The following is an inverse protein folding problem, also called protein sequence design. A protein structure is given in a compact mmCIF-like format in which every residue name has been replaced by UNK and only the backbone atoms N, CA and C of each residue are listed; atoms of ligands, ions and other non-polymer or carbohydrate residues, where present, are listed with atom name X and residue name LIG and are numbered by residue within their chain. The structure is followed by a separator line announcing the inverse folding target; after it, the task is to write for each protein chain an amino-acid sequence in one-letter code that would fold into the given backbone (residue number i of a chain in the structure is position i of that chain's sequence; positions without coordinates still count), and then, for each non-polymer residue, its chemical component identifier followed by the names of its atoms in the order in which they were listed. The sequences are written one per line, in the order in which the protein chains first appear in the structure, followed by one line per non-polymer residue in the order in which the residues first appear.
data_IF_069347097059
#
_entry.id   IF_069347097059
#
_cell.length_a   1.000
_cell.length_b   1.000
_cell.length_c   1.000
_cell.angle_alpha   90.00
_cell.angle_beta   90.00
_cell.angle_gamma   90.00
#
_symmetry.space_group_name_H-M   'P 1'
#
loop_
_entity.id
_entity.type
_entity.pdbx_description
1 polymer ?
#
# COMPACT_ATOMS: atom_id res chain seq x y z
N UNK A 1 24.50 7.96 -8.05
CA UNK A 1 23.04 8.10 -7.09
C UNK A 1 22.99 7.56 -5.81
N UNK A 2 22.90 9.14 -4.96
CA UNK A 2 22.60 8.93 -3.41
C UNK A 2 21.26 8.87 -3.09
N UNK A 3 21.26 7.73 -2.04
CA UNK A 3 19.81 7.55 -1.56
C UNK A 3 20.17 8.00 0.04
N UNK A 4 19.49 8.87 0.43
CA UNK A 4 19.08 9.36 2.12
C UNK A 4 17.76 9.09 3.14
N UNK A 5 17.88 8.71 4.09
CA UNK A 5 16.14 8.54 4.77
C UNK A 5 16.00 10.15 4.86
N UNK A 6 14.58 10.25 4.76
CA UNK A 6 14.12 11.10 4.78
C UNK A 6 12.35 10.99 5.45
N UNK A 7 12.08 11.81 6.17
CA UNK A 7 10.92 11.57 7.29
C UNK A 7 9.83 11.58 5.78
N UNK A 8 8.60 11.20 6.18
CA UNK A 8 7.46 10.89 5.11
C UNK A 8 6.65 12.31 5.09
N UNK A 9 6.96 13.22 5.54
CA UNK A 9 6.03 14.70 5.90
C UNK A 9 6.93 15.66 4.99
N UNK A 10 8.20 15.51 4.64
CA UNK A 10 8.98 15.92 3.26
C UNK A 10 8.53 15.92 2.09
N UNK A 11 7.66 14.80 1.74
CA UNK A 11 7.67 14.40 0.72
C UNK A 11 5.81 13.95 0.12
N UNK A 12 5.17 14.30 1.50
CA UNK A 12 3.78 14.16 1.49
C UNK A 12 3.19 14.89 2.63
N UNK A 13 2.09 15.19 2.38
CA UNK A 13 1.28 16.05 3.75
C UNK A 13 0.12 15.10 4.09
N UNK A 14 -0.22 14.21 3.36
CA UNK A 14 -1.10 12.97 3.67
C UNK A 14 -0.91 12.39 5.67
N UNK A 15 -1.53 12.73 6.17
CA UNK A 15 -0.95 11.70 7.46
C UNK A 15 -1.39 10.39 6.86
N UNK A 16 -2.12 9.68 6.38
CA UNK A 16 -2.24 8.38 5.95
C UNK A 16 -0.57 7.99 5.33
N UNK A 17 -0.31 8.63 4.54
CA UNK A 17 1.20 7.94 4.34
C UNK A 17 2.44 7.56 5.56
N UNK A 18 2.16 8.53 6.58
CA UNK A 18 2.97 8.44 8.02
C UNK A 18 2.67 7.31 8.59
N UNK A 19 0.96 6.93 8.60
CA UNK A 19 0.63 5.70 9.31
C UNK A 19 0.73 4.63 8.50
N UNK A 20 0.42 4.11 7.28
CA UNK A 20 0.88 3.08 6.53
C UNK A 20 2.37 2.71 6.52
N UNK A 21 3.45 3.86 6.39
CA UNK A 21 4.47 3.81 6.70
C UNK A 21 4.88 2.94 8.26
N UNK A 22 4.42 3.35 9.21
CA UNK A 22 4.28 2.55 10.40
C UNK A 22 4.22 1.43 10.61
N UNK A 23 2.99 1.08 10.15
CA UNK A 23 2.54 -0.02 9.69
C UNK A 23 3.15 -1.35 9.02
N UNK A 24 3.93 -1.26 8.38
CA UNK A 24 4.74 -1.81 7.14
C UNK A 24 5.74 -1.82 8.06
N UNK A 25 6.58 -0.61 8.84
CA UNK A 25 7.85 -1.29 9.45
C UNK A 25 7.65 -2.29 10.67
N UNK A 26 6.26 -2.34 11.02
CA UNK A 26 6.22 -3.37 12.19
C UNK A 26 6.79 -4.59 11.65
N UNK A 27 6.38 -4.90 10.34
CA UNK A 27 7.27 -6.56 9.87
C UNK A 27 6.26 -7.39 9.96
N UNK A 28 5.05 -7.44 10.36
CA UNK A 28 3.79 -7.89 10.59
C UNK A 28 2.71 -8.27 9.73
N UNK A 29 3.40 -7.30 8.82
CA UNK A 29 2.15 -7.58 7.48
C UNK A 29 3.14 -8.25 5.92
N UNK A 30 2.32 -8.61 5.49
CA UNK A 30 3.14 -9.57 4.21
C UNK A 30 3.23 -7.90 3.11
N UNK A 31 4.77 -8.49 2.50
CA UNK A 31 5.17 -7.25 1.16
C UNK A 31 4.02 -6.80 0.40
N UNK A 32 2.74 -7.84 -0.27
CA UNK A 32 1.77 -7.64 -1.11
C UNK A 32 0.87 -6.85 -1.05
N UNK A 33 0.36 -7.00 0.81
CA UNK A 33 -0.84 -6.63 1.25
C UNK A 33 -0.20 -5.10 1.71
N UNK A 34 1.01 -4.87 1.63
CA UNK A 34 1.48 -3.72 2.36
C UNK A 34 1.58 -2.74 1.34
N UNK A 35 1.96 -3.27 0.16
CA UNK A 35 2.02 -2.39 -1.53
C UNK A 35 1.24 -2.11 -2.05
N UNK A 36 0.35 -3.15 -1.44
CA UNK A 36 -1.46 -2.58 -2.34
C UNK A 36 -1.98 -1.39 -1.70
N UNK A 37 -1.97 -1.00 -0.42
CA UNK A 37 -2.40 -0.15 0.75
C UNK A 37 -1.49 0.83 0.18
N UNK A 38 0.03 0.87 0.14
CA UNK A 38 0.58 1.89 -0.11
C UNK A 38 0.37 2.64 -1.35
N UNK A 39 0.36 1.78 -2.82
CA UNK A 39 -0.53 2.30 -3.77
C UNK A 39 -1.76 2.95 -3.81
N UNK A 40 -2.85 2.53 -3.12
CA UNK A 40 -3.90 3.30 -2.57
C UNK A 40 -3.63 4.58 -2.40
N UNK A 41 -2.83 4.55 -0.93
CA UNK A 41 -2.75 5.87 -0.31
C UNK A 41 -1.79 6.73 -1.04
N UNK A 42 -1.04 6.40 -1.52
CA UNK A 42 0.41 7.27 -2.23
C UNK A 42 0.23 7.48 -3.36
N UNK A 43 -0.73 6.90 -4.39
CA UNK A 43 -0.70 6.61 -5.67
C UNK A 43 -2.44 7.45 -6.35
N UNK A 44 -2.95 7.64 -5.55
CA UNK A 44 -4.28 7.15 -5.26
C UNK A 44 -5.52 6.15 -6.46
N UNK A 45 -4.51 5.02 -6.13
CA UNK A 45 -5.34 4.09 -6.89
C UNK A 45 -6.33 3.33 -6.45
N UNK A 46 -7.36 3.36 -6.90
CA UNK A 46 -8.63 2.49 -6.49
C UNK A 46 -8.70 0.93 -6.25
N UNK A 47 -9.71 0.11 -5.86
CA UNK A 47 -9.05 -0.83 -5.47
C UNK A 47 -9.22 -1.83 -6.72
N UNK A 48 -10.07 -1.50 -7.12
CA UNK A 48 -10.68 -2.27 -8.76
C UNK A 48 -9.16 -1.99 -9.81
N UNK A 49 -8.56 -1.01 -9.47
CA UNK A 49 -7.27 -0.60 -10.24
C UNK A 49 -6.04 -1.86 -9.56
N UNK A 50 -6.06 -1.50 -8.24
CA UNK A 50 -5.63 -2.49 -7.92
C UNK A 50 -5.68 -4.16 -8.12
N UNK A 51 -6.85 -4.22 -8.73
CA UNK A 51 -7.43 -5.20 -8.33
C UNK A 51 -6.80 -6.05 -9.65
N UNK A 52 -6.75 -5.18 -10.95
CA UNK A 52 -6.52 -5.51 -12.55
C UNK A 52 -5.17 -5.72 -12.19
N UNK A 53 -4.53 -5.06 -11.43
CA UNK A 53 -2.90 -5.32 -11.67
C UNK A 53 -2.23 -7.04 -11.96
N UNK A 54 -1.84 -7.15 -13.51
CA UNK A 54 -1.56 -8.62 -13.67
C UNK A 54 0.08 -8.02 -14.03
N UNK A 55 1.08 -9.31 -13.69
CA UNK A 55 2.63 -9.44 -14.09
C UNK A 55 2.33 -9.79 -15.46
N UNK A 56 2.87 -9.43 -16.55
CA UNK A 56 2.86 -9.89 -17.52
C UNK A 56 4.18 -10.32 -17.53
N UNK A 57 3.89 -12.34 -18.63
CA UNK A 57 4.81 -12.85 -17.99
C UNK A 57 4.89 -13.18 -19.86
N UNK A 58 6.13 -13.73 -20.18
CA UNK A 58 6.25 -14.29 -21.74
C UNK A 58 6.50 -15.98 -21.65
N UNK A 59 5.37 -16.53 -22.37
CA UNK A 59 5.01 -17.93 -22.64
C UNK A 59 4.78 -18.57 -21.37
N UNK A 60 3.88 -17.82 -20.23
CA UNK A 60 3.30 -18.33 -19.63
C UNK A 60 1.86 -17.07 -19.18
N UNK A 61 0.62 -17.57 -18.68
CA UNK A 61 -0.54 -17.12 -18.05
C UNK A 61 -0.33 -15.65 -17.35
N UNK A 62 -0.19 -14.63 -17.49
CA UNK A 62 -0.15 -13.75 -16.74
C UNK A 62 -0.67 -13.93 -15.21
N UNK A 63 -0.10 -13.30 -13.79
CA UNK A 63 -0.28 -13.62 -12.84
C UNK A 63 -0.76 -12.45 -12.10
N UNK A 64 -1.96 -12.10 -10.87
CA UNK A 64 -2.33 -11.12 -10.67
C UNK A 64 -1.09 -10.73 -9.58
N UNK A 65 -1.02 -9.43 -9.10
CA UNK A 65 -0.19 -8.64 -8.45
C UNK A 65 -0.64 -8.92 -6.81
N UNK A 66 -1.66 -9.01 -6.99
CA UNK A 66 -2.25 -9.09 -5.76
C UNK A 66 -3.75 -9.91 -5.35
N UNK A 67 -3.53 -11.70 -4.60
CA UNK A 67 -4.61 -12.07 -4.62
C UNK A 67 -5.34 -11.47 -3.36
N UNK A 68 -7.10 -12.06 -3.68
CA UNK A 68 -8.19 -11.27 -3.04
C UNK A 68 -7.95 -11.16 -1.73
N UNK A 69 -7.23 -11.89 -0.85
CA UNK A 69 -7.58 -12.29 0.20
C UNK A 69 -6.33 -10.67 0.82
N UNK A 70 -5.15 -10.66 -0.47
CA UNK A 70 -4.25 -9.12 -0.04
C UNK A 70 -4.25 -8.18 -0.10
N UNK A 71 -5.67 -7.63 -0.97
CA UNK A 71 -6.11 -7.05 -1.00
C UNK A 71 -7.18 -6.42 0.24
N UNK A 72 -8.53 -7.32 0.45
CA UNK A 72 -8.81 -7.50 1.51
C UNK A 72 -8.22 -7.07 2.86
N UNK A 73 -7.03 -7.32 2.99
CA UNK A 73 -6.03 -6.88 4.23
C UNK A 73 -5.66 -5.59 4.00
N UNK A 74 -5.62 -5.49 2.92
CA UNK A 74 -5.14 -3.60 2.68
C UNK A 74 -6.24 -2.59 2.42
N UNK A 75 -7.52 -2.95 2.22
CA UNK A 75 -8.54 -2.41 2.68
C UNK A 75 -9.15 -2.58 4.17
N UNK A 76 -8.72 -3.42 4.76
CA UNK A 76 -9.26 -3.25 6.18
C UNK A 76 -7.72 -2.36 7.30
N UNK A 77 -6.97 -2.72 6.51
CA UNK A 77 -5.35 -1.52 7.00
C UNK A 77 -5.60 -0.52 6.64
N UNK A 78 -6.03 0.04 5.60
CA UNK A 78 -6.09 1.81 4.93
C UNK A 78 -7.46 1.95 6.10
N UNK A 79 -8.63 1.01 5.88
CA UNK A 79 -9.47 1.85 7.02
C UNK A 79 -9.42 1.92 8.86
N UNK A 80 -8.39 0.97 9.08
CA UNK A 80 -7.95 1.64 10.39
C UNK A 80 -6.79 2.71 10.17
N UNK A 81 -5.98 2.84 9.02
CA UNK A 81 -5.70 4.18 9.04
C UNK A 81 -6.26 5.12 9.40
N UNK A 82 -6.93 5.42 8.65
CA UNK A 82 -8.27 6.58 8.44
C UNK A 82 -9.15 6.78 9.76
N UNK A 83 -9.13 5.89 9.98
CA UNK A 83 -9.74 6.23 11.99
C UNK A 83 -8.70 6.47 12.95
N UNK A 84 -7.22 6.07 12.58
CA UNK A 84 -6.30 6.91 13.45
C UNK A 84 -6.19 8.19 13.18
N UNK A 85 -5.96 8.45 11.69
CA UNK A 85 -5.74 9.92 11.23
C UNK A 85 -6.75 10.77 11.79
N UNK A 86 -8.26 10.11 11.90
CA UNK A 86 -9.56 11.06 11.88
C UNK A 86 -9.83 11.25 13.98
N UNK A 87 -8.78 10.59 14.71
CA UNK A 87 -8.63 10.05 15.80
C UNK A 87 -7.96 11.70 16.50
N UNK A 88 -6.80 11.76 15.45
CA UNK A 88 -5.37 12.71 16.01
C UNK A 88 -6.03 13.97 15.21
#
# INVERSE_FOLDING_TARGET
MNYTIVRPDKYSSDPRVHEVCKLVGTGKIDRATAQAAAWHVCNNMSWEQLAQKMYNHVGSPDTPYFSRSQLMAAQSMVAAVDVRVAEN
#
